data_IF_560512874515
#
_entry.id   IF_560512874515
#
_cell.length_a   1.000
_cell.length_b   1.000
_cell.length_c   1.000
_cell.angle_alpha   90.00
_cell.angle_beta   90.00
_cell.angle_gamma   90.00
#
_symmetry.space_group_name_H-M   'P 1'
#
loop_
_entity.id
_entity.type
_entity.pdbx_description
1 polymer ?
#
# COMPACT_ATOMS: atom_id res chain seq x y z
N UNK A 1 13.82 -6.73 19.51
CA UNK A 1 13.04 -8.07 18.61
C UNK A 1 13.28 -8.84 18.29
N UNK A 2 13.12 -9.66 17.76
CA UNK A 2 14.10 -11.30 16.95
C UNK A 2 13.34 -11.32 15.80
N UNK A 3 13.77 -11.14 14.65
CA UNK A 3 13.21 -11.88 13.13
C UNK A 3 12.59 -13.54 13.71
N UNK A 4 11.97 -13.52 12.90
CA UNK A 4 11.27 -14.41 12.48
C UNK A 4 11.55 -15.68 11.74
N UNK A 5 12.25 -16.88 11.32
CA UNK A 5 12.62 -17.78 10.03
C UNK A 5 12.06 -19.12 10.39
N UNK A 6 10.95 -19.62 9.98
CA UNK A 6 10.48 -21.02 9.99
C UNK A 6 10.17 -21.38 11.16
N UNK A 7 9.38 -20.50 11.98
CA UNK A 7 8.83 -20.53 13.01
C UNK A 7 9.54 -20.03 14.19
N UNK A 8 10.85 -19.80 14.19
CA UNK A 8 11.64 -19.66 15.37
C UNK A 8 12.01 -18.04 15.04
N UNK A 9 12.14 -17.66 16.86
CA UNK A 9 12.43 -16.02 16.87
C UNK A 9 14.46 -16.37 16.63
N UNK A 10 15.03 -15.68 15.89
CA UNK A 10 16.35 -15.65 15.30
C UNK A 10 17.49 -14.49 15.72
N UNK A 11 18.07 -14.36 15.62
CA UNK A 11 19.02 -13.32 15.57
C UNK A 11 19.69 -13.08 14.24
N UNK A 12 20.33 -12.11 13.90
CA UNK A 12 21.33 -12.21 12.39
C UNK A 12 22.72 -13.12 12.46
N UNK A 13 22.81 -13.98 11.82
CA UNK A 13 24.01 -14.99 11.89
C UNK A 13 25.43 -14.51 12.05
N UNK A 14 25.32 -12.92 11.77
CA UNK A 14 26.86 -12.40 12.41
C UNK A 14 26.36 -11.76 13.56
N UNK A 15 25.03 -11.49 14.18
CA UNK A 15 25.10 -10.53 15.44
C UNK A 15 24.79 -9.30 15.18
N UNK A 16 24.89 -8.73 13.74
CA UNK A 16 23.93 -7.13 13.68
C UNK A 16 22.69 -7.07 13.76
N UNK A 17 22.71 -5.80 14.56
CA UNK A 17 21.36 -5.11 14.74
C UNK A 17 21.37 -3.99 14.33
N UNK A 18 19.38 -3.60 13.84
CA UNK A 18 19.70 -2.13 14.01
C UNK A 18 18.54 -1.27 14.50
N UNK A 19 18.68 -0.15 15.27
CA UNK A 19 17.87 0.52 15.90
C UNK A 19 16.39 0.51 14.99
N UNK A 20 15.68 0.53 16.20
CA UNK A 20 14.27 0.84 16.24
C UNK A 20 13.57 2.40 16.47
N UNK A 21 13.34 3.28 15.98
CA UNK A 21 13.23 4.58 16.60
C UNK A 21 12.32 4.85 16.52
N UNK A 22 11.48 5.58 17.94
CA UNK A 22 10.15 6.34 17.75
C UNK A 22 10.23 7.93 17.38
N UNK A 23 9.83 7.82 16.16
CA UNK A 23 9.73 9.29 15.42
C UNK A 23 9.38 10.74 16.09
N UNK A 24 8.65 10.51 17.07
CA UNK A 24 8.37 11.88 17.73
C UNK A 24 9.16 11.76 19.11
N UNK A 25 10.19 10.85 19.62
CA UNK A 25 11.12 11.42 20.29
C UNK A 25 12.50 11.09 20.21
N UNK A 26 12.54 10.64 18.95
CA UNK A 26 13.44 10.16 18.52
C UNK A 26 14.29 9.49 18.91
N UNK A 27 13.92 8.72 20.24
CA UNK A 27 14.11 8.24 21.00
C UNK A 27 14.72 6.15 20.61
N UNK A 28 15.86 5.48 20.67
CA UNK A 28 15.81 3.73 20.47
C UNK A 28 14.58 3.41 21.63
N UNK A 29 13.78 2.98 20.68
CA UNK A 29 12.51 2.04 21.85
C UNK A 29 13.00 0.25 21.76
N UNK A 30 13.76 -0.13 20.61
CA UNK A 30 14.15 -1.41 20.56
C UNK A 30 15.53 -1.68 19.55
N UNK A 31 15.40 -2.68 19.41
CA UNK A 31 16.96 -3.18 18.09
C UNK A 31 16.27 -4.24 17.60
N UNK A 32 16.12 -4.43 16.12
CA UNK A 32 15.56 -6.14 15.65
C UNK A 32 17.25 -6.09 14.50
N UNK A 33 17.25 -7.21 14.56
CA UNK A 33 18.68 -7.83 13.84
C UNK A 33 18.71 -7.68 12.09
N UNK A 34 19.60 -7.44 11.76
CA UNK A 34 20.30 -6.77 10.47
C UNK A 34 20.70 -8.37 9.71
N UNK A 35 19.69 -9.04 8.83
CA UNK A 35 20.10 -10.29 8.07
C UNK A 35 21.31 -10.60 7.38
N UNK A 36 21.70 -11.14 7.43
CA UNK A 36 22.42 -11.62 6.16
C UNK A 36 22.13 -12.13 4.89
N UNK A 37 22.96 -12.27 3.92
CA UNK A 37 22.58 -12.71 2.81
C UNK A 37 22.08 -14.63 3.50
N UNK A 38 23.16 -15.24 4.20
CA UNK A 38 22.64 -16.60 4.98
C UNK A 38 21.53 -16.98 5.42
N UNK A 39 21.16 -15.39 5.85
CA UNK A 39 19.78 -15.94 7.32
C UNK A 39 18.29 -15.47 5.95
N UNK A 40 19.05 -14.92 5.16
CA UNK A 40 17.90 -15.20 3.65
C UNK A 40 17.83 -16.63 3.16
N UNK A 41 19.19 -16.45 3.13
CA UNK A 41 19.03 -17.72 2.42
C UNK A 41 17.98 -19.22 2.52
N UNK A 42 18.47 -19.08 3.83
CA UNK A 42 17.49 -20.08 4.55
C UNK A 42 16.27 -19.60 5.08
N UNK A 43 15.44 -18.67 4.81
CA UNK A 43 14.50 -18.55 4.89
C UNK A 43 13.42 -18.20 3.74
N UNK A 44 14.18 -18.77 2.72
CA UNK A 44 13.41 -18.56 1.08
C UNK A 44 13.86 -20.55 1.13
N UNK A 45 15.21 -20.79 1.81
CA UNK A 45 14.27 -22.46 1.85
C UNK A 45 13.88 -23.12 2.54
N UNK A 46 12.91 -22.68 3.69
CA UNK A 46 12.23 -23.01 3.89
C UNK A 46 10.89 -22.92 3.62
N UNK A 47 10.47 -21.88 2.79
CA UNK A 47 9.52 -21.12 2.67
C UNK A 47 9.31 -22.10 1.36
N UNK A 48 9.98 -22.54 0.43
CA UNK A 48 10.03 -23.59 -0.45
C UNK A 48 9.31 -24.43 0.17
N UNK A 49 9.83 -25.47 1.14
CA UNK A 49 8.98 -26.76 1.89
C UNK A 49 8.15 -26.04 2.33
N UNK A 50 7.84 -25.41 3.37
CA UNK A 50 6.73 -24.96 3.56
C UNK A 50 5.55 -24.18 2.48
N UNK A 51 5.58 -23.90 1.46
CA UNK A 51 4.84 -23.61 0.31
C UNK A 51 3.78 -25.07 -0.03
N UNK A 52 4.73 -25.62 0.08
CA UNK A 52 4.11 -27.23 -0.09
C UNK A 52 3.40 -27.88 0.67
N UNK A 53 3.79 -27.77 1.76
CA UNK A 53 2.77 -28.27 3.26
C UNK A 53 1.66 -27.47 3.28
N UNK A 54 1.82 -26.04 2.69
CA UNK A 54 0.97 -24.93 2.91
C UNK A 54 -0.33 -25.02 1.57
N UNK A 55 0.45 -25.74 0.45
CA UNK A 55 -0.50 -25.80 -0.34
C UNK A 55 -1.88 -27.10 -0.44
N UNK A 56 -0.96 -28.41 0.07
CA UNK A 56 -1.72 -29.33 0.34
C UNK A 56 -2.89 -29.32 1.20
N UNK A 57 -3.06 -28.18 2.00
CA UNK A 57 -4.07 -27.96 3.08
C UNK A 57 -4.88 -27.68 2.13
N UNK A 58 -6.48 -28.01 2.55
CA UNK A 58 -7.81 -27.63 1.97
C UNK A 58 -7.98 -26.63 1.92
N UNK A 59 -8.89 -26.47 0.86
CA UNK A 59 -9.19 -24.69 1.50
C UNK A 59 -9.73 -24.24 2.18
N UNK A 60 -10.96 -25.27 2.83
CA UNK A 60 -11.85 -24.59 4.20
C UNK A 60 -10.91 -25.09 5.47
N UNK A 61 -9.82 -25.61 5.46
CA UNK A 61 -9.06 -25.75 6.65
C UNK A 61 -8.28 -24.04 6.76
N UNK A 62 -7.72 -24.20 5.29
CA UNK A 62 -6.72 -22.55 5.02
C UNK A 62 -7.86 -21.46 5.73
N UNK A 63 -9.15 -21.57 5.56
CA UNK A 63 -9.67 -20.31 5.91
C UNK A 63 -10.24 -19.71 7.16
N UNK A 64 -10.39 -21.09 7.88
CA UNK A 64 -10.60 -21.95 9.58
C UNK A 64 -9.24 -21.19 10.19
N UNK A 65 -8.19 -21.62 9.33
CA UNK A 65 -7.02 -20.98 10.17
C UNK A 65 -6.23 -19.39 9.85
N UNK A 66 -7.16 -19.26 8.76
CA UNK A 66 -6.70 -17.30 8.45
C UNK A 66 -7.81 -16.76 9.22
N UNK A 67 -9.46 -17.50 9.62
CA UNK A 67 -9.82 -16.84 10.62
C UNK A 67 -9.89 -16.73 11.60
N UNK A 68 -9.10 -17.55 12.33
CA UNK A 68 -8.22 -17.71 13.59
C UNK A 68 -7.09 -16.97 14.10
N UNK A 69 -6.67 -16.34 12.61
CA UNK A 69 -5.41 -15.09 12.87
C UNK A 69 -6.52 -13.93 12.21
N UNK A 70 -7.55 -13.77 12.32
CA UNK A 70 -8.41 -12.51 12.38
C UNK A 70 -8.71 -12.33 13.87
N UNK A 71 -9.44 -13.68 14.31
CA UNK A 71 -9.93 -12.67 15.91
C UNK A 71 -8.23 -12.95 16.63
N UNK A 72 -6.97 -13.70 16.29
CA UNK A 72 -6.24 -13.51 16.88
C UNK A 72 -5.71 -11.85 17.17
N UNK A 73 -6.01 -11.03 15.83
CA UNK A 73 -5.54 -10.51 15.66
C UNK A 73 -6.16 -8.64 16.49
N UNK A 74 -7.73 -9.26 16.23
CA UNK A 74 -8.94 -8.59 17.24
C UNK A 74 -8.47 -8.13 18.48
N UNK A 75 -7.97 -9.51 19.09
CA UNK A 75 -8.20 -10.12 20.39
C UNK A 75 -6.86 -9.09 20.81
N UNK A 76 -6.26 -8.90 20.42
CA UNK A 76 -4.66 -8.33 20.61
C UNK A 76 -4.25 -6.89 19.76
N UNK A 77 -5.27 -6.06 19.37
CA UNK A 77 -5.94 -4.45 18.39
C UNK A 77 -4.85 -3.76 19.59
N UNK A 78 -5.11 -3.52 20.74
CA UNK A 78 -4.49 -2.75 21.57
C UNK A 78 -2.98 -2.87 21.63
N UNK A 79 -2.11 -4.01 21.85
CA UNK A 79 -0.73 -4.09 21.56
C UNK A 79 -0.41 -3.70 20.23
N UNK A 80 -0.70 -4.49 19.70
CA UNK A 80 -0.62 -3.80 17.49
C UNK A 80 -0.48 -3.04 17.75
N UNK A 81 -1.60 -1.91 18.08
CA UNK A 81 -1.51 -0.61 17.24
C UNK A 81 -0.96 0.35 18.59
N UNK A 82 -0.59 -0.03 19.64
CA UNK A 82 0.34 0.52 20.29
C UNK A 82 1.93 0.13 19.76
N UNK A 83 2.47 -0.83 19.61
CA UNK A 83 3.51 -0.84 18.46
C UNK A 83 3.62 0.03 17.62
N UNK A 84 2.75 0.25 16.55
CA UNK A 84 2.23 0.50 15.21
C UNK A 84 2.87 2.07 15.69
N UNK A 85 2.12 2.73 16.15
CA UNK A 85 2.35 3.91 17.01
C UNK A 85 3.55 4.43 17.40
N UNK A 86 4.27 3.55 18.16
CA UNK A 86 5.92 3.78 18.83
C UNK A 86 6.39 3.73 17.83
N UNK A 87 6.16 3.36 16.98
CA UNK A 87 7.52 2.60 15.80
C UNK A 87 7.00 3.52 14.30
N UNK A 88 5.75 3.49 14.15
CA UNK A 88 5.33 4.51 13.16
C UNK A 88 4.95 6.23 13.48
N UNK A 89 5.04 6.76 14.46
CA UNK A 89 4.56 7.69 15.03
C UNK A 89 3.27 8.37 14.39
N UNK A 90 2.02 7.26 13.76
CA UNK A 90 0.93 7.31 13.10
C UNK A 90 0.00 7.49 14.87
N UNK A 91 -0.85 8.59 14.72
CA UNK A 91 -1.66 8.44 15.87
C UNK A 91 -2.69 7.13 16.15
N UNK A 92 -2.44 6.71 17.32
CA UNK A 92 -3.23 5.19 17.93
C UNK A 92 -4.03 4.79 17.41
N UNK A 93 -5.47 6.02 17.49
CA UNK A 93 -6.54 6.22 16.88
C UNK A 93 -6.36 5.46 15.10
N UNK A 94 -5.88 6.07 15.02
CA UNK A 94 -5.47 5.38 12.97
C UNK A 94 -4.95 4.16 13.47
N UNK A 95 -4.16 3.56 14.26
CA UNK A 95 -3.21 2.50 14.01
C UNK A 95 -3.98 1.28 14.47
N UNK A 96 -5.13 1.54 15.37
CA UNK A 96 -6.78 0.91 15.57
C UNK A 96 -7.21 0.12 14.39
N UNK A 97 -7.47 1.61 13.60
CA UNK A 97 -8.26 1.26 12.25
C UNK A 97 -7.35 0.59 11.73
N UNK A 98 -6.28 0.76 10.99
CA UNK A 98 -5.36 -0.27 10.75
C UNK A 98 -5.26 -1.48 10.89
N UNK A 99 -5.29 -1.79 11.80
CA UNK A 99 -5.47 -3.46 12.39
C UNK A 99 -7.00 -4.39 12.32
N UNK A 100 -8.04 -3.47 12.12
CA UNK A 100 -9.29 -3.88 11.94
C UNK A 100 -9.66 -3.52 10.28
N UNK A 101 -8.65 -3.02 9.52
CA UNK A 101 -8.46 -3.31 8.16
C UNK A 101 -7.92 -4.42 7.79
N UNK A 102 -6.60 -4.69 8.08
CA UNK A 102 -5.85 -5.60 8.14
C UNK A 102 -7.28 -7.40 8.30
N UNK A 103 -8.02 -7.52 9.51
CA UNK A 103 -8.81 -8.52 9.66
C UNK A 103 -10.08 -8.09 8.30
N UNK A 104 -10.36 -7.00 8.07
CA UNK A 104 -11.63 -6.61 6.64
C UNK A 104 -10.99 -7.58 5.37
N UNK A 105 -9.87 -7.14 5.12
CA UNK A 105 -8.75 -7.03 3.80
C UNK A 105 -9.26 -8.86 3.90
N UNK A 106 -8.31 -9.69 4.95
CA UNK A 106 -8.65 -11.42 4.89
C UNK A 106 -9.64 -11.93 4.62
N UNK A 107 -10.34 -11.38 5.70
CA UNK A 107 -12.20 -12.00 5.26
C UNK A 107 -12.44 -11.88 3.65
N UNK A 108 -12.08 -10.46 3.30
CA UNK A 108 -12.88 -10.63 1.66
C UNK A 108 -11.82 -11.40 1.11
N UNK A 109 -10.75 -11.55 1.10
CA UNK A 109 -9.65 -12.19 0.29
C UNK A 109 -10.59 -13.83 1.07
N UNK A 110 -10.54 -14.46 2.12
CA UNK A 110 -11.33 -15.76 1.98
C UNK A 110 -12.65 -16.04 1.49
N UNK A 111 -13.61 -14.78 1.81
CA UNK A 111 -14.62 -14.63 0.71
C UNK A 111 -14.62 -14.79 -1.05
N UNK A 112 -13.97 -14.33 -1.43
CA UNK A 112 -13.20 -14.29 -2.72
C UNK A 112 -12.71 -15.26 -3.53
N UNK A 113 -11.64 -16.51 -2.65
CA UNK A 113 -11.53 -17.77 -2.47
C UNK A 113 -12.93 -18.86 -2.76
N UNK A 114 -13.78 -18.44 -2.11
CA UNK A 114 -15.12 -19.74 -2.55
C UNK A 114 -15.71 -19.52 -4.04
N UNK A 115 -14.97 -18.09 -4.48
CA UNK A 115 -15.49 -17.96 -5.98
C UNK A 115 -14.86 -17.94 -6.95
N UNK A 116 -13.50 -18.51 -6.18
CA UNK A 116 -12.22 -18.59 -7.61
C UNK A 116 -11.53 -19.80 -8.15
N UNK A 117 -12.46 -20.32 -9.03
CA UNK A 117 -12.13 -21.49 -9.88
C UNK A 117 -12.17 -21.19 -11.37
N UNK A 118 -11.09 -22.06 -11.83
CA UNK A 118 -11.52 -22.71 -13.12
C UNK A 118 -12.37 -21.85 -13.99
N UNK A 119 -12.81 -22.01 -15.25
CA UNK A 119 -13.05 -22.27 -16.74
C UNK A 119 -13.39 -23.73 -17.10
N UNK A 120 -14.62 -24.51 -17.39
CA UNK A 120 -15.14 -25.28 -18.92
C UNK A 120 -15.01 -25.02 -19.48
N UNK A 121 -14.28 -25.05 -20.38
CA UNK A 121 -13.87 -24.59 -22.07
C UNK A 121 -14.67 -25.63 -22.87
N UNK A 122 -15.17 -24.66 -24.01
CA UNK A 122 -16.34 -25.13 -25.10
C UNK A 122 -15.61 -26.27 -25.77
N UNK A 123 -16.09 -27.46 -25.44
CA UNK A 123 -15.19 -28.62 -26.35
C UNK A 123 -15.66 -28.75 -27.88
N UNK A 124 -16.73 -28.41 -28.31
CA UNK A 124 -17.26 -28.28 -29.70
C UNK A 124 -16.93 -26.89 -30.58
N UNK A 125 -15.99 -26.19 -29.77
CA UNK A 125 -15.92 -25.16 -30.46
C UNK A 125 -14.84 -25.38 -31.80
N UNK A 126 -13.75 -26.26 -31.64
CA UNK A 126 -13.21 -26.90 -33.54
C UNK A 126 -13.73 -28.28 -33.35
N UNK A 127 -13.56 -28.66 -34.80
CA UNK A 127 -14.00 -30.05 -35.20
C UNK A 127 -13.12 -30.84 -34.64
N UNK A 128 -11.73 -30.75 -34.59
CA UNK A 128 -10.89 -31.67 -34.15
C UNK A 128 -11.33 -32.29 -32.63
N UNK A 129 -12.01 -31.24 -31.86
CA UNK A 129 -11.92 -31.32 -30.40
C UNK A 129 -13.29 -31.96 -29.84
N UNK A 130 -14.18 -32.30 -30.87
CA UNK A 130 -15.23 -33.38 -30.69
C UNK A 130 -14.73 -34.72 -30.01
N UNK A 131 -15.84 -34.91 -28.66
CA UNK A 131 -15.71 -35.69 -27.73
C UNK A 131 -14.58 -35.20 -26.29
N UNK A 132 -14.34 -33.96 -26.49
CA UNK A 132 -13.24 -33.51 -25.80
C UNK A 132 -14.08 -33.11 -24.47
N UNK A 133 -13.11 -32.99 -23.92
CA UNK A 133 -13.57 -32.00 -22.25
C UNK A 133 -12.14 -31.36 -21.48
N UNK A 134 -12.23 -30.00 -21.49
CA UNK A 134 -11.09 -29.00 -20.92
C UNK A 134 -11.66 -28.16 -20.13
N UNK A 135 -10.74 -27.71 -18.78
CA UNK A 135 -10.85 -26.86 -17.89
C UNK A 135 -9.89 -26.51 -17.41
N UNK A 136 -9.49 -25.13 -17.07
CA UNK A 136 -8.74 -24.62 -16.75
C UNK A 136 -8.93 -24.81 -14.96
N UNK A 137 -7.40 -25.15 -13.74
CA UNK A 137 -7.67 -24.67 -12.74
C UNK A 137 -6.31 -23.54 -12.35
N UNK A 138 -6.62 -22.97 -11.34
CA UNK A 138 -5.28 -22.54 -10.61
C UNK A 138 -4.84 -22.99 -9.34
N UNK A 139 -3.28 -22.78 -9.87
CA UNK A 139 -2.15 -23.21 -9.08
C UNK A 139 -1.03 -21.84 -8.13
N UNK A 140 -0.93 -22.13 -6.94
CA UNK A 140 -0.13 -21.21 -6.47
C UNK A 140 1.28 -21.23 -7.54
N UNK A 141 1.60 -19.80 -7.80
CA UNK A 141 3.33 -19.57 -8.21
C UNK A 141 4.34 -19.91 -7.35
N UNK A 142 4.08 -20.08 -6.82
CA UNK A 142 5.31 -20.25 -5.38
C UNK A 142 5.85 -19.28 -4.02
N UNK A 143 6.64 -19.48 -3.80
CA UNK A 143 7.16 -18.65 -2.75
C UNK A 143 7.26 -17.03 -3.35
N UNK A 144 6.69 -16.42 -2.52
CA UNK A 144 7.04 -14.62 -2.88
C UNK A 144 8.27 -14.14 -2.10
N UNK A 145 8.94 -12.61 -2.59
CA UNK A 145 9.26 -12.09 -1.95
C UNK A 145 8.42 -10.74 -1.17
N UNK A 146 7.81 -10.81 -0.46
CA UNK A 146 6.52 -9.32 -0.09
C UNK A 146 7.60 -8.61 0.74
N UNK A 147 7.23 -7.28 0.11
CA UNK A 147 8.30 -6.14 0.46
C UNK A 147 7.31 -4.74 0.52
N UNK A 148 7.18 -4.86 2.16
CA UNK A 148 6.02 -3.62 2.98
C UNK A 148 6.69 -2.56 3.00
N UNK A 149 5.72 -0.91 2.82
CA UNK A 149 6.17 0.01 3.12
C UNK A 149 6.26 0.06 5.03
N UNK A 150 6.61 1.69 5.48
CA UNK A 150 6.77 1.72 6.71
C UNK A 150 4.72 2.54 7.26
N UNK A 151 4.41 3.00 6.24
CA UNK A 151 3.43 3.85 6.41
C UNK A 151 1.72 3.02 6.83
N UNK A 152 1.93 2.10 6.14
CA UNK A 152 0.41 1.40 6.78
C UNK A 152 1.11 -0.68 6.98
N UNK A 153 1.91 -0.37 7.73
CA UNK A 153 2.87 -1.71 8.09
C UNK A 153 1.85 -2.70 8.12
N UNK A 154 0.84 -2.91 8.63
CA UNK A 154 -0.37 -3.71 9.18
C UNK A 154 -1.72 -3.96 8.11
N UNK A 155 -1.93 -2.73 7.30
CA UNK A 155 -2.96 -3.20 6.15
C UNK A 155 -2.26 -3.41 5.26
N UNK A 156 -1.39 -3.21 4.51
CA UNK A 156 -0.73 -3.44 3.32
C UNK A 156 0.34 -4.71 3.59
N UNK A 157 0.66 -4.91 4.73
CA UNK A 157 0.84 -6.75 5.03
C UNK A 157 -0.57 -7.52 4.33
N UNK A 158 -1.61 -7.19 5.05
CA UNK A 158 -2.89 -7.82 4.34
C UNK A 158 -3.04 -7.51 3.22
N UNK A 159 -2.98 -6.94 2.68
CA UNK A 159 -3.31 -6.63 1.04
C UNK A 159 -2.49 -7.98 0.22
N UNK A 160 -1.15 -8.11 0.73
CA UNK A 160 -0.19 -9.11 0.39
C UNK A 160 -0.51 -10.35 1.01
N UNK A 161 -0.26 -10.69 2.24
CA UNK A 161 -0.43 -11.65 2.90
C UNK A 161 -1.50 -12.45 2.60
N UNK A 162 -2.69 -12.18 2.55
CA UNK A 162 -4.38 -12.75 2.19
C UNK A 162 -4.51 -13.26 0.98
N UNK A 163 -4.25 -13.01 -0.10
CA UNK A 163 -4.32 -13.24 -1.19
C UNK A 163 -3.06 -14.55 -1.32
N UNK A 164 -1.84 -14.28 -1.12
CA UNK A 164 -0.74 -14.97 -1.48
C UNK A 164 -1.01 -16.84 -0.44
N UNK A 165 -1.72 -15.98 1.07
CA UNK A 165 -2.10 -17.40 1.69
C UNK A 165 -3.43 -18.14 1.63
N UNK A 166 -4.51 -17.85 0.94
CA UNK A 166 -5.55 -17.97 0.31
C UNK A 166 -5.05 -19.15 -0.76
N UNK A 167 -4.39 -18.56 -1.88
CA UNK A 167 -4.02 -19.20 -2.73
C UNK A 167 -3.17 -20.14 -2.54
N UNK A 168 -2.47 -20.42 -1.34
CA UNK A 168 -1.27 -21.24 -1.02
C UNK A 168 -0.17 -21.32 -1.55
N UNK A 169 0.21 -20.10 -1.18
CA UNK A 169 1.30 -19.40 -1.60
C UNK A 169 2.10 -19.99 -0.42
N UNK A 170 3.37 -19.74 -0.51
CA UNK A 170 4.86 -19.20 0.82
C UNK A 170 5.19 -17.84 0.51
N UNK A 171 5.70 -17.30 1.81
CA UNK A 171 6.09 -15.83 1.99
C UNK A 171 7.28 -15.79 2.64
N UNK A 172 8.46 -15.36 1.88
CA UNK A 172 9.03 -14.28 2.90
C UNK A 172 8.98 -12.67 2.71
N UNK A 173 8.43 -11.88 4.59
CA UNK A 173 8.00 -11.13 4.11
C UNK A 173 9.46 -9.98 4.50
N UNK A 174 9.55 -9.08 4.05
CA UNK A 174 10.69 -8.22 4.31
C UNK A 174 9.89 -6.63 4.35
N UNK A 175 9.79 -5.96 5.91
CA UNK A 175 9.30 -5.08 6.21
C UNK A 175 10.50 -4.08 5.99
N UNK A 176 9.81 -2.93 6.16
CA UNK A 176 10.33 -1.57 5.96
C UNK A 176 11.34 -1.62 7.76
N UNK A 177 12.73 -1.31 7.51
CA UNK A 177 13.75 -0.94 9.03
C UNK A 177 13.02 0.21 9.88
N UNK A 178 12.33 0.62 9.25
CA UNK A 178 11.28 1.80 10.29
C UNK A 178 10.38 1.15 10.73
N UNK A 179 9.44 -0.07 10.56
CA UNK A 179 7.97 -0.49 11.25
C UNK A 179 8.61 -2.10 11.37
N UNK A 180 9.77 -2.55 11.87
CA UNK A 180 9.46 -4.01 11.39
C UNK A 180 9.33 -4.70 12.30
N UNK A 181 8.94 -4.20 13.89
CA UNK A 181 8.19 -5.07 14.66
C UNK A 181 6.71 -5.33 14.19
N UNK A 182 6.21 -4.45 14.38
CA UNK A 182 4.88 -4.92 13.98
C UNK A 182 4.48 -5.72 12.76
N UNK A 183 5.69 -5.91 12.02
CA UNK A 183 5.53 -7.16 11.09
C UNK A 183 5.38 -8.11 11.29
N UNK A 184 6.68 -8.31 12.50
CA UNK A 184 7.62 -9.57 13.44
C UNK A 184 6.11 -10.26 13.73
N UNK A 185 5.23 -9.12 14.63
CA UNK A 185 3.93 -9.95 15.68
C UNK A 185 2.86 -10.22 14.45
N UNK A 186 2.64 -10.15 13.05
CA UNK A 186 1.56 -9.96 12.08
C UNK A 186 2.13 -11.71 11.74
N UNK A 187 3.56 -11.91 11.48
CA UNK A 187 3.87 -13.14 11.11
C UNK A 187 3.74 -14.06 12.41
N UNK A 188 4.08 -13.89 13.81
CA UNK A 188 3.74 -14.12 15.01
C UNK A 188 2.37 -14.78 14.91
N UNK A 189 1.21 -14.59 14.52
CA UNK A 189 -0.12 -14.38 15.15
C UNK A 189 -0.41 -15.24 13.88
N UNK A 190 -0.16 -15.15 12.76
CA UNK A 190 -0.20 -16.30 11.31
C UNK A 190 0.31 -17.58 11.72
N UNK A 191 1.36 -17.98 12.63
CA UNK A 191 1.74 -19.26 13.19
C UNK A 191 1.07 -19.63 14.15
N UNK A 192 0.28 -18.56 15.27
CA UNK A 192 -0.19 -19.11 16.43
C UNK A 192 -1.67 -19.69 15.82
N UNK A 193 -1.91 -18.75 14.41
CA UNK A 193 -3.57 -19.22 13.87
C UNK A 193 -3.31 -20.51 13.70
N UNK A 194 -2.10 -21.44 13.25
CA UNK A 194 -1.61 -22.44 12.27
C UNK A 194 -1.12 -22.85 11.18
N UNK A 195 -0.85 -21.60 10.67
CA UNK A 195 -0.11 -21.39 9.40
C UNK A 195 1.07 -22.12 9.20
N UNK A 196 1.30 -23.24 8.91
CA UNK A 196 2.99 -24.18 8.62
C UNK A 196 3.97 -22.98 9.09
N UNK A 197 4.65 -22.95 9.88
CA UNK A 197 6.16 -22.25 10.62
C UNK A 197 6.96 -22.04 9.15
N UNK A 198 7.00 -23.10 8.37
CA UNK A 198 7.96 -22.80 6.92
C UNK A 198 7.42 -21.89 5.97
N UNK A 199 5.98 -21.86 6.27
CA UNK A 199 5.42 -21.33 4.97
C UNK A 199 5.23 -19.68 5.08
N UNK A 200 5.54 -19.14 6.46
CA UNK A 200 5.57 -17.85 6.36
C UNK A 200 6.92 -17.23 7.32
N UNK A 201 7.87 -16.51 6.70
CA UNK A 201 8.98 -15.71 7.50
C UNK A 201 8.72 -14.12 7.67
N UNK A 202 9.67 -13.38 8.53
CA UNK A 202 9.83 -12.41 8.64
C UNK A 202 11.35 -11.85 8.69
N UNK A 203 11.40 -11.71 7.83
CA UNK A 203 12.96 -11.20 8.07
C UNK A 203 13.39 -9.84 7.55
N UNK A 204 14.12 -9.35 8.34
CA UNK A 204 14.62 -7.84 9.07
C UNK A 204 15.98 -7.78 8.43
N UNK A 205 15.77 -6.52 8.05
CA UNK A 205 17.50 -6.03 7.64
C UNK A 205 17.30 -4.62 6.62
N UNK A 206 18.70 -4.43 6.03
CA UNK A 206 18.56 -3.28 5.05
C UNK A 206 17.74 -4.07 3.54
N UNK A 207 16.59 -3.59 3.48
CA UNK A 207 15.51 -3.49 1.75
C UNK A 207 16.59 -3.32 0.55
N UNK A 208 17.76 -2.55 0.61
CA UNK A 208 18.46 -2.50 -0.49
C UNK A 208 19.41 -3.43 -0.81
N UNK A 209 19.76 -4.79 0.45
CA UNK A 209 20.39 -5.86 0.62
C UNK A 209 19.58 -6.87 0.63
N UNK A 210 18.48 -7.35 1.09
CA UNK A 210 17.61 -8.61 1.44
C UNK A 210 16.38 -8.17 0.43
N UNK A 211 16.33 -7.27 -0.16
CA UNK A 211 14.98 -7.00 -1.00
C UNK A 211 15.82 -7.06 -2.33
N UNK A 212 16.99 -7.16 -2.75
CA UNK A 212 17.65 -7.29 -4.05
C UNK A 212 18.03 -8.47 -4.35
N UNK A 213 18.38 -8.79 -3.29
CA UNK A 213 18.80 -10.37 -3.01
C UNK A 213 17.53 -11.48 -3.41
N UNK A 214 16.55 -11.41 -2.63
CA UNK A 214 15.21 -12.22 -2.65
C UNK A 214 14.74 -11.62 -4.26
N UNK A 215 14.51 -10.88 -4.47
CA UNK A 215 14.45 -10.39 -6.07
C UNK A 215 14.97 -11.02 -7.16
N UNK A 216 16.51 -11.45 -6.91
CA UNK A 216 17.61 -12.01 -7.87
C UNK A 216 17.26 -14.15 -7.36
N UNK A 217 16.54 -14.01 -6.35
CA UNK A 217 17.00 -15.82 -5.90
C UNK A 217 16.02 -16.46 -6.50
N UNK A 218 16.47 -17.17 -7.38
CA UNK A 218 15.62 -18.37 -8.20
C UNK A 218 14.78 -18.90 -8.11
N UNK A 219 14.77 -18.93 -6.57
CA UNK A 219 13.61 -19.77 -5.83
C UNK A 219 12.02 -18.84 -5.41
N UNK A 220 12.60 -17.88 -5.49
CA UNK A 220 11.35 -16.87 -5.78
C UNK A 220 10.85 -16.78 -6.79
N UNK A 221 9.23 -17.16 -6.59
CA UNK A 221 8.63 -17.36 -8.27
C UNK A 221 7.94 -15.93 -8.30
N UNK A 222 7.48 -14.78 -7.57
CA UNK A 222 7.28 -13.67 -7.97
C UNK A 222 7.57 -12.30 -6.59
N UNK A 223 7.87 -11.57 -7.11
CA UNK A 223 7.78 -10.15 -6.04
C UNK A 223 6.38 -9.30 -5.91
N UNK A 224 6.37 -9.19 -4.76
CA UNK A 224 5.36 -8.04 -4.36
C UNK A 224 5.93 -6.89 -3.24
N UNK A 225 5.61 -5.74 -4.24
CA UNK A 225 6.72 -4.61 -3.82
C UNK A 225 5.74 -3.54 -3.21
N UNK A 226 6.07 -2.61 -2.19
CA UNK A 226 5.00 -1.42 -2.47
C UNK A 226 5.93 -0.45 -1.85
N UNK A 227 6.33 0.72 -1.54
CA UNK A 227 7.45 1.68 -2.00
C UNK A 227 7.94 2.55 -3.25
N UNK A 228 8.76 3.23 -3.01
CA UNK A 228 9.43 4.49 -3.58
C UNK A 228 9.52 4.00 -5.84
N UNK A 229 9.35 4.28 -6.25
CA UNK A 229 8.94 4.31 -7.77
C UNK A 229 10.32 3.68 -7.91
N UNK A 230 11.46 4.41 -8.05
CA UNK A 230 13.21 4.18 -8.05
C UNK A 230 13.34 2.67 -7.75
N UNK A 231 12.56 1.91 -6.41
CA UNK A 231 12.90 1.17 -5.96
C UNK A 231 12.49 -0.18 -6.61
N UNK A 232 11.18 0.24 -7.34
CA UNK A 232 10.50 -0.32 -8.22
C UNK A 232 10.69 -0.76 -9.49
N UNK A 233 11.43 -0.01 -9.97
CA UNK A 233 11.87 0.03 -11.22
C UNK A 233 13.10 -1.04 -11.62
N UNK A 234 13.72 -0.89 -10.40
CA UNK A 234 14.74 -1.36 -10.02
C UNK A 234 14.79 -2.83 -9.73
N UNK A 235 13.65 -3.25 -8.95
CA UNK A 235 12.81 -4.59 -8.73
C UNK A 235 12.47 -5.24 -10.18
N UNK A 236 11.63 -4.65 -10.91
CA UNK A 236 10.71 -4.68 -12.34
C UNK A 236 11.96 -5.37 -13.43
N UNK A 237 13.34 -4.22 -13.46
CA UNK A 237 14.18 -5.02 -14.01
C UNK A 237 15.32 -5.89 -13.48
N UNK A 238 15.29 -6.50 -12.18
CA UNK A 238 15.79 -8.03 -11.69
C UNK A 238 14.63 -8.95 -11.72
N UNK A 239 13.68 -8.55 -11.81
CA UNK A 239 12.68 -9.73 -12.04
C UNK A 239 12.85 -9.80 -13.43
N UNK A 240 12.44 -8.84 -14.30
CA UNK A 240 12.48 -8.87 -16.02
C UNK A 240 13.82 -10.56 -16.20
N UNK A 241 14.48 -10.26 -15.92
CA UNK A 241 15.90 -10.88 -16.45
C UNK A 241 15.47 -12.49 -16.02
N UNK A 242 14.39 -12.88 -15.12
CA UNK A 242 13.79 -14.24 -14.36
C UNK A 242 12.61 -14.43 -14.91
N UNK A 243 11.81 -13.62 -16.13
CA UNK A 243 10.82 -13.88 -16.62
C UNK A 243 9.34 -13.76 -15.73
N UNK A 244 10.18 -13.40 -14.25
CA UNK A 244 9.37 -13.05 -12.88
C UNK A 244 8.18 -12.34 -13.20
N UNK A 245 6.83 -12.55 -12.81
CA UNK A 245 5.94 -11.86 -12.12
C UNK A 245 6.58 -10.72 -11.11
N UNK A 246 6.41 -9.63 -11.29
CA UNK A 246 6.11 -8.26 -10.14
C UNK A 246 5.09 -7.68 -10.59
N UNK A 247 4.38 -7.43 -8.84
CA UNK A 247 3.29 -6.36 -8.42
C UNK A 247 3.51 -5.35 -7.86
N UNK A 248 3.74 -3.84 -8.26
CA UNK A 248 4.31 -3.06 -7.98
C UNK A 248 2.73 -2.14 -7.30
N UNK A 249 3.79 -1.12 -6.11
CA UNK A 249 2.77 -0.20 -5.72
C UNK A 249 3.38 0.93 -5.62
N UNK A 250 3.26 1.93 -6.34
CA UNK A 250 4.48 2.86 -6.20
C UNK A 250 3.83 4.04 -5.84
N UNK A 251 4.92 5.41 -5.53
CA UNK A 251 4.19 6.72 -5.18
C UNK A 251 3.19 7.08 -6.46
N UNK A 252 2.55 8.63 -5.99
CA UNK A 252 1.76 9.14 -6.71
C UNK A 252 1.62 10.71 -6.56
N UNK A 253 1.09 11.55 -7.16
CA UNK A 253 0.62 13.22 -6.92
C UNK A 253 -0.63 13.19 -7.10
N UNK A 254 -1.41 12.70 -6.97
CA UNK A 254 -3.01 12.58 -6.75
C UNK A 254 -3.80 13.53 -6.37
N UNK A 255 -4.66 14.05 -7.68
CA UNK A 255 -5.35 15.40 -8.11
C UNK A 255 -6.71 14.92 -6.89
N UNK A 256 -7.09 16.67 -6.44
CA UNK A 256 -8.59 16.31 -5.96
C UNK A 256 -8.66 17.45 -6.54
N UNK A 257 -10.13 17.42 -7.63
CA UNK A 257 -10.38 18.42 -8.11
C UNK A 257 -11.46 19.07 -7.92
N UNK A 258 -12.02 20.25 -7.59
CA UNK A 258 -13.08 20.94 -6.60
C UNK A 258 -13.32 21.76 -7.70
N UNK A 259 -14.70 21.47 -8.25
CA UNK A 259 -15.48 22.87 -8.83
C UNK A 259 -16.60 23.51 -8.02
N UNK A 260 -17.22 24.59 -8.37
CA UNK A 260 -17.74 25.83 -7.41
C UNK A 260 -18.92 25.23 -7.20
N UNK A 261 -20.35 23.88 -7.98
CA UNK A 261 -20.70 23.37 -7.60
C UNK A 261 -20.82 22.72 -6.32
N UNK A 262 -19.68 21.81 -5.89
CA UNK A 262 -19.90 20.55 -4.75
C UNK A 262 -20.29 21.22 -3.26
N UNK A 263 -20.58 20.19 -3.42
CA UNK A 263 -21.05 19.71 -1.78
C UNK A 263 -19.76 21.00 -1.21
N UNK A 264 -19.59 22.15 -0.26
CA UNK A 264 -18.74 23.01 0.15
C UNK A 264 -18.36 21.67 1.39
N UNK A 265 -18.82 21.34 2.36
CA UNK A 265 -18.55 21.30 3.35
C UNK A 265 -18.23 19.95 3.38
N UNK A 266 -18.51 18.45 2.67
CA UNK A 266 -18.02 17.70 2.23
C UNK A 266 -16.64 17.94 1.61
N UNK A 267 -16.28 18.78 0.48
CA UNK A 267 -15.23 19.23 -0.30
C UNK A 267 -14.29 19.67 0.63
N UNK A 268 -14.51 20.24 2.04
CA UNK A 268 -13.51 20.81 2.73
C UNK A 268 -12.87 19.77 3.75
N UNK A 269 -13.72 18.55 4.35
CA UNK A 269 -13.90 17.40 4.84
C UNK A 269 -12.89 16.46 4.66
N UNK A 270 -13.15 16.17 2.96
CA UNK A 270 -12.01 15.58 1.97
C UNK A 270 -10.93 15.88 1.46
N UNK A 271 -10.81 17.14 1.80
CA UNK A 271 -9.45 18.16 1.53
C UNK A 271 -8.85 17.76 2.78
N UNK A 272 -9.36 17.92 4.27
CA UNK A 272 -8.20 17.92 5.21
C UNK A 272 -8.00 16.36 5.66
N UNK A 273 -9.43 15.33 5.54
CA UNK A 273 -9.20 14.28 6.03
C UNK A 273 -8.46 13.45 4.86
N UNK A 274 -8.53 13.28 3.64
CA UNK A 274 -7.56 12.93 2.39
C UNK A 274 -5.80 12.93 2.78
N UNK A 275 -5.67 13.85 3.52
CA UNK A 275 -4.10 14.17 3.53
C UNK A 275 -3.29 14.56 4.77
N UNK A 276 -4.37 14.75 6.02
CA UNK A 276 -4.32 14.35 7.73
C UNK A 276 -3.53 12.84 7.68
N UNK A 277 -4.42 12.36 7.47
CA UNK A 277 -3.71 11.03 7.94
C UNK A 277 -2.51 10.31 7.62
N UNK A 278 -1.89 9.87 8.93
CA UNK A 278 -0.38 9.35 8.86
C UNK A 278 0.29 10.74 8.60
N UNK A 279 -0.10 12.15 8.97
CA UNK A 279 0.93 13.19 8.70
C UNK A 279 1.08 13.20 7.26
N UNK A 280 0.17 13.05 6.13
CA UNK A 280 -0.07 12.68 4.89
C UNK A 280 1.17 11.82 3.86
N UNK A 281 2.08 10.90 4.83
CA UNK A 281 2.67 9.95 4.41
C UNK A 281 1.62 8.28 3.41
N UNK A 282 0.78 8.82 3.08
CA UNK A 282 -0.17 7.84 2.35
C UNK A 282 0.22 7.95 0.11
N UNK A 283 0.31 6.63 -0.04
CA UNK A 283 0.37 6.99 -1.68
C UNK A 283 -0.76 7.47 -2.34
N UNK A 284 -1.90 7.08 -2.33
CA UNK A 284 -3.08 7.38 -2.63
C UNK A 284 -3.82 9.08 -1.61
N UNK A 285 -3.10 9.39 -1.19
CA UNK A 285 -3.60 11.05 -0.41
C UNK A 285 -3.75 11.81 -1.93
N UNK A 286 -4.02 12.98 -1.52
CA UNK A 286 -4.55 13.62 -2.78
C UNK A 286 -3.18 14.67 -1.90
N UNK A 287 -2.53 15.05 -3.07
CA UNK A 287 -1.18 16.07 -2.76
C UNK A 287 -1.48 17.04 -3.96
N UNK A 288 -2.22 17.28 -4.83
CA UNK A 288 -2.65 18.41 -5.84
C UNK A 288 -4.01 18.80 -5.84
N UNK A 289 -4.53 20.10 -5.03
CA UNK A 289 -5.55 20.18 -4.69
C UNK A 289 -5.82 21.29 -5.67
N UNK A 290 -6.65 21.21 -6.71
CA UNK A 290 -7.25 21.73 -8.10
C UNK A 290 -8.39 22.53 -7.22
N UNK A 291 -8.98 23.87 -7.26
CA UNK A 291 -9.74 24.58 -6.89
C UNK A 291 -10.26 25.78 -8.28
N UNK A 292 -11.94 25.57 -8.38
CA UNK A 292 -11.98 25.90 -8.98
C UNK A 292 -12.41 27.68 -8.79
N UNK A 293 -11.83 28.44 -9.89
CA UNK A 293 -11.26 30.13 -9.22
C UNK A 293 -12.24 30.54 -8.29
N UNK A 294 -13.80 30.95 -8.96
CA UNK A 294 -14.98 31.70 -8.29
C UNK A 294 -14.82 30.91 -6.30
N UNK A 295 -14.27 29.74 -6.11
CA UNK A 295 -14.54 29.65 -4.45
C UNK A 295 -12.66 29.77 -4.33
N UNK A 296 -11.49 29.54 -5.34
CA UNK A 296 -10.12 29.41 -4.68
C UNK A 296 -10.02 30.83 -3.42
N UNK A 297 -10.25 31.61 -3.19
CA UNK A 297 -9.97 32.46 -2.41
C UNK A 297 -10.08 31.84 -1.20
N UNK A 298 -11.90 31.66 -1.26
CA UNK A 298 -12.39 31.63 0.09
C UNK A 298 -12.09 30.21 0.47
N UNK A 299 -12.05 28.96 0.11
CA UNK A 299 -11.57 27.38 -0.18
C UNK A 299 -10.28 27.14 0.43
N UNK A 300 -9.42 28.47 0.32
CA UNK A 300 -7.74 28.70 0.48
C UNK A 300 -7.68 29.31 2.06
N UNK A 301 -8.36 29.99 1.87
CA UNK A 301 -8.83 30.75 3.51
C UNK A 301 -9.20 29.99 4.70
N UNK A 302 -10.31 29.41 4.26
CA UNK A 302 -11.42 28.25 5.47
C UNK A 302 -10.49 27.30 5.63
N UNK A 303 -9.98 26.38 4.48
CA UNK A 303 -9.06 25.23 4.84
C UNK A 303 -7.70 25.72 5.85
N UNK A 304 -6.89 26.73 5.49
CA UNK A 304 -5.74 27.21 6.12
C UNK A 304 -6.76 26.72 8.30
N UNK A 305 -7.88 28.22 7.86
CA UNK A 305 -8.53 28.37 9.53
C UNK A 305 -8.52 27.16 9.79
N UNK A 306 -9.35 25.89 9.21
CA UNK A 306 -9.60 24.73 10.01
C UNK A 306 -8.24 23.70 10.19
N UNK A 307 -7.15 23.81 9.18
CA UNK A 307 -5.84 23.38 9.15
C UNK A 307 -5.51 23.96 11.27
N UNK A 308 -5.71 25.43 11.31
CA UNK A 308 -4.91 25.65 12.72
C UNK A 308 -5.38 25.19 14.03
N UNK A 309 -6.57 24.62 13.86
CA UNK A 309 -7.18 24.14 15.07
C UNK A 309 -6.69 22.71 15.07
N UNK A 310 -6.04 21.63 14.08
CA UNK A 310 -5.58 20.33 14.04
C UNK A 310 -4.69 20.57 15.42
N UNK A 311 -4.85 19.22 16.12
CA UNK A 311 -4.45 18.76 17.35
C UNK A 311 -3.23 17.85 16.85
N UNK A 312 -2.17 18.70 16.76
CA UNK A 312 -0.15 17.94 16.58
C UNK A 312 0.48 18.02 17.55
N UNK A 313 1.12 16.50 18.06
CA UNK A 313 1.57 16.42 18.99
C UNK A 313 1.78 14.94 19.81
N UNK A 314 1.91 13.74 20.25
CA UNK A 314 2.46 12.66 20.96
C UNK A 314 1.26 12.00 20.17
N UNK A 315 1.43 10.99 19.56
CA UNK A 315 1.07 10.29 18.60
C UNK A 315 -0.26 9.07 19.77
N UNK A 316 0.69 8.81 21.09
CA UNK A 316 -0.06 8.03 21.63
C UNK A 316 -1.30 8.58 22.48
N UNK A 317 -1.43 10.07 22.56
CA UNK A 317 -2.63 10.33 22.85
C UNK A 317 -3.58 10.59 21.85
N UNK A 318 -4.76 10.23 22.59
CA UNK A 318 -6.45 9.81 21.64
C UNK A 318 -6.87 10.96 20.98
N UNK A 319 -6.32 12.43 21.64
CA UNK A 319 -7.02 13.43 20.86
C UNK A 319 -5.85 13.88 19.88
N UNK A 320 -4.73 13.41 20.04
CA UNK A 320 -3.96 14.05 18.30
C UNK A 320 -4.31 13.35 17.23
N UNK A 321 -4.26 14.40 16.32
CA UNK A 321 -4.86 14.23 14.51
C UNK A 321 -3.72 13.89 13.53
N UNK A 322 -2.53 14.76 13.72
CA UNK A 322 -1.44 14.92 13.38
C UNK A 322 -0.41 14.35 13.78
N UNK A 323 0.41 13.20 14.04
CA UNK A 323 1.44 12.60 14.46
C UNK A 323 2.47 13.10 13.46
N UNK A 324 3.87 12.77 13.88
CA UNK A 324 5.34 12.95 13.37
C UNK A 324 5.37 12.37 11.50
N UNK A 325 6.06 12.77 10.89
CA UNK A 325 6.93 12.11 9.68
C UNK A 325 7.40 10.79 10.28
N UNK A 326 8.16 9.90 9.75
CA UNK A 326 8.53 8.49 10.04
C UNK A 326 10.10 8.85 10.96
N UNK A 327 10.64 9.61 10.44
CA UNK A 327 12.04 10.30 10.83
C UNK A 327 12.20 11.54 11.02
N UNK A 328 13.17 12.46 11.44
CA UNK A 328 13.36 13.70 11.17
C UNK A 328 13.74 14.25 10.01
N UNK A 329 14.52 13.00 8.76
CA UNK A 329 15.08 13.32 8.09
C UNK A 329 14.06 13.24 6.64
N UNK A 330 12.99 12.63 7.10
CA UNK A 330 11.75 12.84 6.06
C UNK A 330 11.07 14.76 6.49
N UNK A 331 11.04 14.30 7.38
CA UNK A 331 10.39 15.95 7.70
C UNK A 331 11.14 17.05 7.16
N UNK A 332 12.76 16.88 7.21
CA UNK A 332 13.98 18.03 6.56
C UNK A 332 13.60 17.66 5.13
N UNK A 333 13.24 16.82 4.01
CA UNK A 333 13.14 15.97 3.01
C UNK A 333 11.70 17.23 2.64
N UNK A 334 10.34 17.39 3.24
CA UNK A 334 9.36 18.02 3.17
C UNK A 334 9.60 19.46 3.55
N UNK A 335 10.25 20.01 4.22
CA UNK A 335 10.71 21.65 4.48
C UNK A 335 11.55 21.76 3.58
N UNK A 336 12.43 20.89 2.65
CA UNK A 336 13.02 21.57 1.83
C UNK A 336 12.37 21.56 0.45
N UNK A 337 11.36 20.88 0.47
CA UNK A 337 10.34 20.57 -0.91
C UNK A 337 9.19 21.68 -0.30
N UNK A 338 8.75 21.83 0.58
CA UNK A 338 8.17 23.50 0.71
C UNK A 338 9.32 24.34 0.30
N UNK A 339 10.19 24.62 0.76
CA UNK A 339 11.38 26.00 0.49
C UNK A 339 11.28 26.16 -1.04
N UNK A 340 11.76 24.88 -1.40
CA UNK A 340 11.76 24.74 -3.41
C UNK A 340 10.10 25.37 -3.91
N UNK A 341 9.17 25.34 -3.30
CA UNK A 341 8.05 25.76 -3.98
C UNK A 341 7.86 26.97 -3.51
N UNK A 342 7.86 27.65 -2.95
CA UNK A 342 8.46 29.03 -1.88
C UNK A 342 9.49 29.62 -3.32
N UNK A 343 10.27 29.21 -3.22
CA UNK A 343 11.61 29.64 -4.59
C UNK A 343 10.92 30.31 -5.51
N UNK A 344 10.13 29.01 -6.18
CA UNK A 344 9.34 28.57 -7.38
C UNK A 344 8.89 30.14 -7.94
N UNK A 345 8.33 30.63 -6.45
CA UNK A 345 6.92 31.49 -6.49
C UNK A 345 5.29 30.97 -5.65
N UNK A 346 5.66 30.17 -5.13
CA UNK A 346 4.65 29.55 -3.90
C UNK A 346 4.42 30.26 -3.15
N UNK A 347 3.01 30.85 -2.83
CA UNK A 347 2.40 31.72 -1.62
C UNK A 347 2.29 31.08 -0.74
N UNK A 348 3.28 30.83 0.43
CA UNK A 348 2.73 30.19 1.85
C UNK A 348 1.72 30.88 2.33
N UNK A 349 0.79 30.33 2.70
CA UNK A 349 -0.50 30.54 3.65
C UNK A 349 -0.85 30.80 5.01
N UNK A 350 0.01 29.13 5.30
CA UNK A 350 -0.41 29.01 6.56
C UNK A 350 1.04 27.82 6.82
N UNK A 351 1.54 27.69 8.11
CA UNK A 351 2.28 26.64 8.55
C UNK A 351 3.76 26.39 7.88
N UNK A 352 4.26 25.57 7.31
CA UNK A 352 6.12 25.51 6.63
C UNK A 352 6.76 25.46 8.10
N UNK A 353 6.17 25.24 9.26
CA UNK A 353 7.70 25.29 10.26
C UNK A 353 8.03 23.57 10.58
N UNK A 354 9.04 23.28 10.89
CA UNK A 354 9.24 22.19 11.02
C UNK A 354 10.06 21.96 12.86
N UNK A 355 9.13 20.52 13.31
CA UNK A 355 10.01 20.77 14.86
C UNK A 355 10.36 18.97 14.97
N UNK A 356 11.74 18.64 14.74
CA UNK A 356 11.97 17.16 14.94
C UNK A 356 11.54 16.61 13.33
N UNK A 357 11.11 15.51 13.83
CA UNK A 357 10.24 14.79 13.01
C UNK A 357 8.69 15.64 12.69
N UNK A 358 8.47 16.36 13.34
CA UNK A 358 6.60 16.99 13.43
C UNK A 358 7.18 18.15 11.90
N UNK A 359 6.12 18.23 10.84
CA UNK A 359 5.75 19.25 10.37
C UNK A 359 4.36 20.27 10.07
N UNK A 360 4.30 21.18 10.62
CA UNK A 360 2.98 21.95 10.72
C UNK A 360 1.88 21.45 9.52
N UNK A 361 0.77 21.34 9.59
CA UNK A 361 -0.37 21.43 8.46
C UNK A 361 0.34 22.81 7.50
N UNK A 362 0.30 22.67 6.18
CA UNK A 362 1.11 23.96 5.47
C UNK A 362 0.49 23.60 4.13
N UNK A 363 -0.42 24.93 4.18
CA UNK A 363 -1.15 25.59 2.84
C UNK A 363 -0.29 26.39 1.74
N UNK A 364 -0.16 26.20 1.14
CA UNK A 364 0.46 26.46 -0.51
C UNK A 364 0.07 27.08 -1.16
N UNK A 365 -0.41 28.22 -2.18
CA UNK A 365 -0.85 28.47 -3.26
C UNK A 365 -0.01 28.48 -4.44
N UNK A 366 -0.14 27.74 -5.34
CA UNK A 366 0.74 27.43 -6.41
C UNK A 366 0.36 27.44 -7.63
N UNK A 367 1.43 27.45 -9.17
CA UNK A 367 0.85 27.39 -10.10
C UNK A 367 0.60 25.96 -10.96
N UNK A 368 0.35 25.79 -11.73
CA UNK A 368 0.57 24.39 -12.55
C UNK A 368 2.08 24.18 -13.25
N UNK A 369 2.73 25.20 -13.21
CA UNK A 369 4.02 25.05 -13.86
C UNK A 369 5.21 24.38 -12.76
N UNK A 370 4.51 24.37 -11.69
CA UNK A 370 5.78 24.16 -10.33
C UNK A 370 5.51 23.05 -10.40
N UNK A 371 6.96 22.62 -10.01
CA UNK A 371 7.41 21.42 -9.28
C UNK A 371 6.30 20.41 -8.78
N UNK A 372 6.03 21.25 -7.59
CA UNK A 372 5.17 20.10 -6.27
C UNK A 372 3.63 20.37 -7.34
N UNK A 373 2.80 20.88 -8.25
CA UNK A 373 2.16 20.52 -9.29
C UNK A 373 1.93 19.50 -10.07
N UNK A 374 3.07 18.80 -10.63
CA UNK A 374 3.92 18.16 -11.27
C UNK A 374 4.56 16.68 -10.68
N UNK A 375 5.65 16.54 -10.51
CA UNK A 375 6.39 15.28 -10.39
C UNK A 375 6.94 15.28 -9.15
N UNK A 376 7.05 16.21 -8.38
CA UNK A 376 7.42 16.62 -6.38
C UNK A 376 6.58 15.74 -5.62
N UNK A 377 6.25 14.46 -5.70
CA UNK A 377 5.31 14.27 -4.52
C UNK A 377 6.03 14.57 -3.29
N UNK A 378 4.74 14.94 -2.25
CA UNK A 378 5.33 15.53 -1.24
C UNK A 378 4.97 14.45 -0.36
N UNK A 379 5.36 13.60 0.31
CA UNK A 379 5.20 12.19 1.49
C UNK A 379 4.98 13.38 2.85
N UNK A 380 4.03 14.46 2.78
CA UNK A 380 3.75 15.07 3.97
C UNK A 380 2.54 15.70 4.54
N UNK A 381 1.93 16.98 5.12
CA UNK A 381 1.50 17.54 5.34
C UNK A 381 1.09 18.55 4.65
N UNK A 382 0.80 19.13 3.17
CA UNK A 382 1.29 19.77 2.69
C UNK A 382 -0.15 19.91 1.77
N UNK A 383 -1.04 20.93 1.61
CA UNK A 383 -1.68 21.26 0.98
C UNK A 383 -1.56 22.27 -0.31
N UNK A 384 -1.06 21.90 -1.33
CA UNK A 384 -0.86 22.87 -2.64
C UNK A 384 -1.72 23.01 -3.26
N UNK A 385 -3.13 24.40 -3.15
CA UNK A 385 -3.89 24.66 -3.86
C UNK A 385 -3.58 25.52 -5.54
N UNK A 386 -4.28 25.04 -6.35
CA UNK A 386 -3.68 25.51 -7.68
C UNK A 386 -5.04 25.77 -8.35
N UNK A 387 -5.11 27.30 -8.80
CA UNK A 387 -6.87 27.54 -9.03
C UNK A 387 -6.67 26.97 -10.80
N UNK A 388 -8.09 26.84 -11.23
CA UNK A 388 -8.31 26.53 -12.55
C UNK A 388 -9.75 26.88 -13.07
N UNK A 389 -10.34 27.80 -13.97
CA UNK A 389 -11.00 28.08 -14.85
C UNK A 389 -12.47 27.03 -15.57
N UNK A 390 -11.64 26.21 -16.43
CA UNK A 390 -12.32 25.23 -17.15
C UNK A 390 -12.03 23.41 -16.61
N UNK A 391 -13.14 23.14 -16.71
CA UNK A 391 -12.79 21.42 -16.81
C UNK A 391 -11.97 20.91 -17.40
N UNK A 392 -11.74 21.37 -18.71
CA UNK A 392 -10.25 21.24 -19.75
C UNK A 392 -9.30 21.26 -19.07
N UNK A 393 -9.12 22.51 -18.62
CA UNK A 393 -8.04 22.81 -17.87
C UNK A 393 -7.56 22.09 -16.62
N UNK A 394 -8.51 22.16 -15.85
CA UNK A 394 -8.30 21.02 -14.60
C UNK A 394 -8.19 19.62 -15.17
N UNK A 395 -8.51 19.07 -15.92
CA UNK A 395 -8.14 17.88 -16.81
C UNK A 395 -6.46 17.71 -16.99
N UNK A 396 -6.08 18.86 -17.69
CA UNK A 396 -4.98 19.00 -18.46
C UNK A 396 -3.54 19.10 -16.92
N UNK A 397 -4.10 19.78 -16.21
CA UNK A 397 -3.03 20.22 -14.96
C UNK A 397 -3.40 18.94 -13.56
N UNK A 398 -4.70 18.17 -14.18
CA UNK A 398 -3.98 16.66 -13.15
C UNK A 398 -3.63 15.73 -14.25
N UNK A 399 -3.55 15.48 -15.27
CA UNK A 399 -2.93 14.52 -16.28
C UNK A 399 -1.13 14.60 -16.53
N UNK A 400 -0.43 15.98 -16.06
CA UNK A 400 0.70 16.63 -16.44
C UNK A 400 1.62 15.96 -15.61
N UNK A 401 1.60 15.63 -14.59
CA UNK A 401 2.53 14.29 -13.45
C UNK A 401 3.13 12.76 -14.65
N UNK A 402 3.64 12.36 -14.63
CA UNK A 402 3.95 10.97 -14.51
C UNK A 402 3.56 9.91 -13.74
N UNK A 403 3.10 10.84 -13.00
CA UNK A 403 2.10 9.64 -11.68
C UNK A 403 0.85 9.34 -12.30
N UNK A 404 -0.23 8.48 -11.53
CA UNK A 404 -1.16 8.26 -12.21
C UNK A 404 -1.60 7.15 -11.16
N UNK A 405 -1.72 6.76 -9.66
CA UNK A 405 -2.19 6.26 -8.62
C UNK A 405 -3.36 6.07 -8.81
N UNK A 406 -4.41 7.07 -7.46
CA UNK A 406 -6.13 7.72 -8.23
C UNK A 406 -5.90 9.32 -8.07
N UNK A 407 -7.58 9.39 -8.16
CA UNK A 407 -7.75 10.72 -8.29
C UNK A 407 -8.82 11.09 -7.53
N UNK A 408 -9.75 12.57 -6.90
CA UNK A 408 -11.29 12.44 -6.63
C UNK A 408 -11.34 13.79 -7.73
N UNK A 409 -12.94 13.45 -7.48
CA UNK A 409 -13.39 15.34 -7.92
C UNK A 409 -14.61 15.63 -6.92
N UNK A 410 -14.99 16.77 -7.06
CA UNK A 410 -16.01 16.80 -6.35
C UNK A 410 -16.59 17.87 -6.82
N UNK A 411 -17.80 17.94 -7.51
CA UNK A 411 -18.76 17.95 -7.70
C UNK A 411 -20.51 17.70 -7.79
N UNK A 412 -21.39 18.71 -7.74
CA UNK A 412 -22.92 18.23 -8.18
C UNK A 412 -23.30 18.11 -9.04
N UNK A 413 -22.66 18.28 -10.46
CA UNK A 413 -23.07 17.66 -11.40
C UNK A 413 -22.41 16.48 -12.17
N UNK A 414 -23.14 15.45 -12.31
CA UNK A 414 -23.03 14.28 -12.97
C UNK A 414 -22.23 14.36 -13.95
N UNK A 415 -22.43 15.13 -15.24
CA UNK A 415 -21.48 14.90 -16.50
C UNK A 415 -20.60 15.39 -16.24
N UNK A 416 -20.12 16.53 -15.47
CA UNK A 416 -18.81 17.01 -14.87
C UNK A 416 -18.40 15.45 -14.23
N UNK A 417 -18.63 15.42 -13.66
CA UNK A 417 -18.22 14.18 -12.97
C UNK A 417 -17.43 12.79 -13.59
N UNK A 418 -18.21 12.52 -14.74
CA UNK A 418 -17.91 11.56 -15.39
C UNK A 418 -17.27 11.96 -16.40
N UNK A 419 -17.27 13.52 -17.09
CA UNK A 419 -16.40 13.65 -18.19
C UNK A 419 -15.02 13.87 -17.19
N UNK A 420 -14.73 14.28 -16.17
CA UNK A 420 -13.41 14.29 -15.50
C UNK A 420 -13.10 12.56 -15.27
N UNK A 421 -13.64 11.72 -15.10
CA UNK A 421 -13.60 10.54 -14.47
C UNK A 421 -12.64 9.83 -16.20
N UNK A 422 -13.65 10.18 -17.00
CA UNK A 422 -13.24 9.29 -18.18
C UNK A 422 -11.97 9.64 -18.41
N UNK A 423 -11.80 10.80 -18.37
CA UNK A 423 -10.51 11.57 -18.98
C UNK A 423 -9.32 11.86 -18.07
N UNK A 424 -8.99 11.32 -16.82
CA UNK A 424 -8.38 11.21 -15.66
C UNK A 424 -7.42 10.23 -16.20
N UNK A 425 -6.13 10.12 -15.98
CA UNK A 425 -4.80 9.24 -16.45
C UNK A 425 -4.76 8.79 -15.18
N UNK A 426 -5.28 7.96 -14.27
CA UNK A 426 -5.11 7.28 -12.77
C UNK A 426 -5.81 6.44 -13.32
N UNK A 427 -5.31 4.94 -11.54
CA UNK A 427 -5.93 3.85 -11.61
C UNK A 427 -7.29 4.08 -11.24
N UNK A 428 -7.89 4.98 -10.20
CA UNK A 428 -8.89 5.42 -9.72
C UNK A 428 -9.59 6.85 -9.90
N UNK A 429 -10.57 6.82 -10.07
CA UNK A 429 -11.00 8.41 -9.79
C UNK A 429 -11.94 8.25 -8.94
N UNK A 430 -12.46 9.04 -7.77
CA UNK A 430 -13.63 8.64 -6.68
C UNK A 430 -14.22 10.54 -6.92
N UNK A 431 -15.81 9.98 -7.53
CA UNK A 431 -16.82 11.43 -7.43
C UNK A 431 -17.13 11.55 -6.05
N UNK A 432 -17.01 12.80 -5.80
CA UNK A 432 -17.25 13.41 -4.49
C UNK A 432 -16.67 12.49 -3.15
N UNK A 433 -14.99 12.00 -3.28
CA UNK A 433 -14.28 11.88 -2.28
C UNK A 433 -12.74 11.96 -2.86
N UNK A 434 -11.78 10.99 -2.06
CA UNK A 434 -10.76 10.97 -2.64
C UNK A 434 -10.15 9.99 -3.00
N UNK A 435 -8.46 9.31 -2.98
CA UNK A 435 -8.15 8.44 -3.08
C UNK A 435 -7.97 7.38 -2.08
N UNK A 436 -7.97 8.11 -0.85
CA UNK A 436 -7.96 6.93 0.45
C UNK A 436 -9.57 6.22 0.74
N UNK A 437 -10.53 6.58 -0.26
CA UNK A 437 -11.70 5.86 -0.20
C UNK A 437 -11.03 4.35 -1.40
N UNK A 438 -10.79 3.56 -0.79
CA UNK A 438 -10.43 2.17 -0.91
C UNK A 438 -11.09 1.13 -0.52
N UNK A 439 -11.64 0.48 -1.06
CA UNK A 439 -12.38 -1.20 -0.52
C UNK A 439 -11.61 -2.57 -0.62
N UNK A 440 -11.14 -3.44 0.07
CA UNK A 440 -10.66 -4.40 -0.54
C UNK A 440 -11.11 -5.21 -1.80
N UNK A 441 -12.12 -4.78 -2.19
CA UNK A 441 -12.69 -5.60 -3.55
C UNK A 441 -12.45 -5.25 -4.60
N UNK A 442 -12.36 -3.58 -4.35
CA UNK A 442 -12.14 -2.66 -5.19
C UNK A 442 -10.69 -3.08 -6.10
N UNK A 443 -10.56 -2.97 -7.21
CA UNK A 443 -9.02 -2.89 -8.30
C UNK A 443 -8.53 -1.43 -7.69
N UNK A 444 -6.95 -1.86 -6.87
CA UNK A 444 -6.69 -0.19 -6.95
C UNK A 444 -4.92 -0.48 -7.64
N UNK A 445 -4.33 0.43 -7.60
CA UNK A 445 -2.98 0.09 -8.46
C UNK A 445 -3.16 1.06 -9.57
N UNK A 446 -1.56 1.79 -9.63
CA UNK A 446 -1.42 3.07 -10.64
C UNK A 446 -1.36 2.47 -12.15
N UNK A 447 -1.35 3.83 -13.14
CA UNK A 447 -1.23 3.73 -14.14
C UNK A 447 0.43 4.52 -14.18
N UNK A 448 0.99 4.21 -15.18
CA UNK A 448 2.27 5.20 -15.80
C UNK A 448 3.49 4.91 -14.55
N UNK A 449 3.87 5.67 -13.76
CA UNK A 449 5.23 5.76 -13.19
C UNK A 449 4.08 4.95 -11.34
N UNK A 450 3.41 4.82 -11.48
CA UNK A 450 2.66 4.65 -10.23
C UNK A 450 2.51 2.99 -9.63
N UNK A 451 2.81 1.93 -10.64
CA UNK A 451 2.85 0.80 -10.79
C UNK A 451 2.74 -0.23 -11.89
N UNK A 452 2.67 -1.47 -11.42
CA UNK A 452 2.19 -2.96 -12.37
C UNK A 452 1.43 -3.75 -11.74
N UNK A 453 0.24 -4.18 -12.02
CA UNK A 453 -0.63 -4.95 -11.48
C UNK A 453 -2.06 -4.42 -10.33
N UNK A 454 -2.78 -4.68 -10.20
CA UNK A 454 -3.69 -4.03 -9.05
C UNK A 454 -3.90 -5.17 -8.14
N UNK A 455 -3.86 -4.56 -6.89
CA UNK A 455 -3.97 -4.82 -5.56
C UNK A 455 -6.32 -4.94 -5.31
N UNK A 456 -7.06 -6.03 -5.17
CA UNK A 456 -7.98 -6.10 -4.84
C UNK A 456 -8.60 -7.59 -5.14
N UNK A 457 -9.69 -7.75 -4.74
CA UNK A 457 -9.96 -9.25 -4.13
C UNK A 457 -9.47 -10.62 -5.32
N UNK A 458 -10.27 -10.01 -6.26
CA UNK A 458 -10.47 -11.49 -7.80
C UNK A 458 -9.31 -10.98 -8.24
N UNK A 459 -8.86 -9.70 -8.65
CA UNK A 459 -7.49 -9.67 -9.93
C UNK A 459 -6.42 -9.90 -8.94
N UNK A 460 -6.13 -9.53 -7.61
CA UNK A 460 -5.16 -10.11 -6.86
C UNK A 460 -4.56 -11.38 -6.88
N UNK A 461 -5.81 -12.37 -6.64
CA UNK A 461 -6.17 -13.69 -6.73
C UNK A 461 -5.23 -14.34 -8.17
N UNK A 462 -5.71 -13.40 -9.05
CA UNK A 462 -5.53 -13.94 -10.85
C UNK A 462 -3.75 -13.55 -10.73
N UNK A 463 -3.26 -12.70 -10.02
CA UNK A 463 -1.76 -12.39 -9.93
C UNK A 463 -1.21 -13.19 -9.29
N UNK A 464 -1.66 -13.98 -7.91
CA UNK A 464 -1.19 -15.12 -7.41
C UNK A 464 -1.14 -16.32 -7.79
N UNK A 465 -1.72 -16.44 -8.77
CA UNK A 465 -2.00 -17.59 -9.38
C UNK A 465 -1.13 -17.95 -10.95
N UNK A 466 -1.16 -19.27 -11.47
CA UNK A 466 -1.38 -19.28 -12.49
C UNK A 466 -2.49 -20.44 -13.33
N UNK A 467 -2.91 -19.99 -14.35
CA UNK A 467 -3.54 -21.11 -15.06
C UNK A 467 -2.85 -21.85 -15.42
N UNK A 468 -3.57 -23.53 -15.52
CA UNK A 468 -2.81 -24.97 -15.81
C UNK A 468 -4.34 -25.28 -16.73
N UNK A 469 -3.79 -25.98 -17.88
CA UNK A 469 -5.07 -26.25 -18.56
C UNK A 469 -5.46 -27.90 -18.64
N UNK A 470 -6.32 -28.25 -18.34
CA UNK A 470 -6.74 -29.93 -17.98
C UNK A 470 -7.50 -30.24 -19.77
N UNK A 471 -7.03 -31.22 -20.11
CA UNK A 471 -7.85 -31.78 -21.37
C UNK A 471 -7.76 -33.52 -21.15
N UNK A 472 -8.89 -33.96 -21.40
CA UNK A 472 -9.32 -35.18 -21.85
C UNK A 472 -9.64 -35.21 -23.35
N UNK A 473 -8.47 -35.61 -23.75
CA UNK A 473 -8.99 -36.23 -25.06
C UNK A 473 -9.89 -37.82 -25.56
N UNK A 474 -10.66 -37.02 -26.37
CA UNK A 474 -11.66 -37.75 -26.50
C UNK A 474 -12.73 -38.78 -26.25
N UNK A 475 -12.83 -38.28 -24.52
CA UNK A 475 -14.00 -39.46 -23.46
C UNK A 475 -14.93 -39.26 -24.09
N UNK A 476 -15.61 -38.09 -24.74
CA UNK A 476 -17.13 -38.46 -24.74
C UNK A 476 -17.00 -39.14 -25.87
N UNK A 477 -16.27 -39.53 -26.68
CA UNK A 477 -16.53 -40.67 -28.28
C UNK A 477 -16.57 -41.91 -27.74
N UNK A 478 -17.66 -42.53 -26.86
CA UNK A 478 -18.38 -43.66 -26.53
C UNK A 478 -18.15 -44.75 -27.90
#
# INVERSE_FOLDING_TARGET
MKMLIGGQFTDASNGAVSPVVNPATGEVVDTVPEATLADLDRAIGLAVEGQQEWYAVPLHEKLAILEKYCCLLEENVEQISALACEEGGKPIAQCRTEVFANTAIFRIYMSAANTFYGKTLPYNAEARSQGDVAFTIHEPLGVFANIVPFNYPVELAAHKLAPMLVTGNGVVLLPSSKTPRTAIVIVEQLLKAGVPAKAVSCVTGRGSIIGAAAAADPRIAAVSFTGSTGVGISLAETCAKNLRPVSLELGGNDPLIIFDDCDYELAMAETIGGRIGNAGQTCCASKRFLVQREIYERFTADLASRLAEVKMGDPSDLTVELGPCIRESAAVTVEAQIAKTIAQGGRLVCGGKRTGAFIQPTVIQVTPDMDIARDMEVFGPVWPIIPFDTVDEAIAIANQTRYGLSSGVMTSNMKTAMQVANRLKAGACIINGTGNYRLAHQPFGGYKYSGIGREGAVCTLEEMTQQKMISFKGILNG
#
